data_IF_652269827406
#
_entry.id   IF_652269827406
#
_cell.length_a   1.000
_cell.length_b   1.000
_cell.length_c   1.000
_cell.angle_alpha   90.00
_cell.angle_beta   90.00
_cell.angle_gamma   90.00
#
_symmetry.space_group_name_H-M   'P 1'
#
loop_
_entity.id
_entity.type
_entity.pdbx_description
1 polymer ?
#
# COMPACT_ATOMS: atom_id res chain seq x y z
N UNK A 1 -50.72 27.39 30.47
CA UNK A 1 -49.93 26.90 30.22
C UNK A 1 -49.55 25.26 30.09
N UNK A 2 -49.65 24.78 28.97
CA UNK A 2 -48.83 23.65 28.24
C UNK A 2 -47.16 23.53 28.67
N UNK A 3 -47.18 22.20 28.76
CA UNK A 3 -45.75 21.59 28.76
C UNK A 3 -44.94 21.76 27.68
N UNK A 4 -43.67 22.22 28.11
CA UNK A 4 -42.54 21.61 26.79
C UNK A 4 -42.20 20.24 26.99
N UNK A 5 -41.95 19.66 25.77
CA UNK A 5 -41.86 18.52 25.45
C UNK A 5 -40.19 18.44 24.69
N UNK A 6 -39.08 17.84 25.35
CA UNK A 6 -37.97 18.20 24.40
C UNK A 6 -37.93 17.20 23.15
N UNK A 7 -37.53 18.11 21.64
CA UNK A 7 -37.33 17.04 20.98
C UNK A 7 -35.86 16.84 21.00
N UNK A 8 -35.48 15.50 21.38
CA UNK A 8 -34.16 14.51 21.28
C UNK A 8 -34.34 13.59 20.29
N UNK A 9 -34.11 14.11 19.31
CA UNK A 9 -33.89 13.08 18.03
C UNK A 9 -32.22 12.71 17.21
N UNK A 10 -32.01 12.06 18.19
CA UNK A 10 -30.80 11.34 18.35
C UNK A 10 -30.07 11.59 16.93
N UNK A 11 -28.94 11.85 16.92
CA UNK A 11 -27.69 11.93 15.97
C UNK A 11 -27.71 9.95 15.69
N UNK A 12 -28.00 9.98 14.81
CA UNK A 12 -27.43 8.13 14.22
C UNK A 12 -26.13 8.66 13.90
N UNK A 13 -25.42 8.06 14.83
CA UNK A 13 -23.55 7.42 14.38
C UNK A 13 -23.70 7.47 13.23
N UNK A 14 -23.07 7.95 12.27
CA UNK A 14 -22.18 8.01 10.93
C UNK A 14 -21.26 7.64 11.64
N UNK A 15 -20.75 6.31 11.30
CA UNK A 15 -19.59 5.50 11.68
C UNK A 15 -18.72 6.20 10.38
N UNK A 16 -17.80 6.91 11.09
CA UNK A 16 -16.14 7.16 9.85
C UNK A 16 -15.90 6.03 8.74
N UNK A 17 -15.70 6.17 7.47
CA UNK A 17 -15.56 5.64 6.56
C UNK A 17 -16.83 4.32 5.49
N UNK A 18 -17.27 5.33 4.81
CA UNK A 18 -17.90 4.49 4.00
C UNK A 18 -18.00 5.73 2.69
N UNK A 19 -17.11 6.11 2.31
CA UNK A 19 -17.77 7.00 1.12
C UNK A 19 -16.32 6.89 0.05
N UNK A 20 -17.14 5.97 -0.93
CA UNK A 20 -17.01 5.48 -2.39
C UNK A 20 -15.79 4.17 -2.98
N UNK A 21 -16.24 3.14 -1.35
CA UNK A 21 -15.65 1.39 -2.20
C UNK A 21 -17.22 1.70 -3.35
N UNK A 22 -16.25 0.72 -3.95
CA UNK A 22 -17.13 -0.15 -4.97
C UNK A 22 -17.36 -1.60 -4.80
N UNK A 23 -18.47 -2.16 -4.80
CA UNK A 23 -18.98 -3.39 -4.53
C UNK A 23 -19.35 -4.38 -5.99
N UNK A 24 -19.40 -5.29 -6.26
CA UNK A 24 -20.08 -6.22 -7.23
C UNK A 24 -20.59 -7.17 -6.22
N UNK A 25 -22.08 -7.06 -6.65
CA UNK A 25 -22.80 -8.04 -6.01
C UNK A 25 -22.88 -9.00 -7.22
N UNK A 26 -22.66 -10.22 -6.90
CA UNK A 26 -22.96 -11.49 -8.22
C UNK A 26 -23.74 -12.72 -7.75
N UNK A 27 -25.04 -12.95 -8.13
CA UNK A 27 -25.98 -13.75 -7.35
C UNK A 27 -26.75 -14.29 -8.78
N UNK A 28 -27.70 -15.22 -9.22
CA UNK A 28 -28.34 -15.50 -9.89
C UNK A 28 -29.74 -15.28 -9.75
N UNK A 29 -30.19 -15.52 -8.15
CA UNK A 29 -31.52 -15.14 -8.57
C UNK A 29 -31.32 -13.59 -7.75
N UNK A 30 -32.50 -12.82 -8.79
CA UNK A 30 -32.39 -11.35 -9.12
C UNK A 30 -33.23 -10.93 -7.44
N UNK A 31 -33.92 -11.62 -6.61
CA UNK A 31 -34.08 -10.69 -5.19
C UNK A 31 -33.48 -10.74 -4.41
N UNK A 32 -32.17 -11.87 -4.36
CA UNK A 32 -31.29 -11.67 -3.50
C UNK A 32 -30.36 -10.82 -3.88
N UNK A 33 -30.05 -10.58 -5.24
CA UNK A 33 -28.88 -9.37 -5.74
C UNK A 33 -29.43 -7.96 -5.48
N UNK A 34 -31.14 -8.02 -5.51
CA UNK A 34 -31.38 -6.66 -5.46
C UNK A 34 -31.29 -6.13 -4.05
N UNK A 35 -31.72 -7.58 -2.90
CA UNK A 35 -31.82 -7.31 -1.59
C UNK A 35 -30.20 -6.80 -1.27
N UNK A 36 -29.50 -7.42 -1.55
CA UNK A 36 -27.88 -6.96 -1.17
C UNK A 36 -27.49 -5.48 -1.90
N UNK A 37 -27.96 -5.23 -3.20
CA UNK A 37 -27.58 -3.76 -3.75
C UNK A 37 -28.00 -2.78 -2.67
N UNK A 38 -29.33 -2.90 -2.55
CA UNK A 38 -30.09 -2.24 -1.71
C UNK A 38 -29.48 -1.78 0.19
N UNK A 39 -29.22 -3.09 0.29
CA UNK A 39 -28.60 -2.93 1.70
C UNK A 39 -27.20 -2.19 1.67
N UNK A 40 -26.39 -2.35 0.88
CA UNK A 40 -25.02 -2.06 0.58
C UNK A 40 -24.95 -0.83 0.52
N UNK A 41 -26.09 0.12 -0.91
CA UNK A 41 -26.57 1.49 -1.28
C UNK A 41 -26.58 1.83 0.11
N UNK A 42 -27.11 1.28 0.98
CA UNK A 42 -27.97 2.32 2.16
C UNK A 42 -26.97 2.44 2.83
N UNK A 43 -25.41 1.14 2.93
CA UNK A 43 -24.52 1.70 3.83
C UNK A 43 -23.76 2.42 3.21
N UNK A 44 -23.79 3.14 2.14
CA UNK A 44 -22.82 4.31 1.46
C UNK A 44 -21.87 3.87 0.43
N UNK A 45 -22.30 2.42 -0.01
CA UNK A 45 -21.35 1.69 -1.12
C UNK A 45 -21.72 1.69 -2.55
N UNK A 46 -20.83 2.02 -3.33
CA UNK A 46 -21.10 2.12 -4.75
C UNK A 46 -21.57 0.80 -5.19
N UNK A 47 -22.75 0.13 -5.53
CA UNK A 47 -23.10 -0.77 -5.45
C UNK A 47 -23.02 -1.68 -7.26
N UNK A 48 -22.60 -2.66 -7.91
CA UNK A 48 -23.30 -2.97 -9.24
C UNK A 48 -23.52 -4.76 -8.68
N UNK A 49 -24.13 -4.89 -9.95
CA UNK A 49 -24.72 -6.01 -9.59
C UNK A 49 -24.33 -7.48 -11.12
N UNK A 50 -24.41 -8.16 -10.79
CA UNK A 50 -24.24 -9.04 -12.15
C UNK A 50 -25.18 -10.68 -11.44
N UNK A 51 -25.27 -10.70 -12.94
CA UNK A 51 -26.39 -11.88 -12.58
C UNK A 51 -25.81 -13.63 -12.64
N UNK A 52 -24.87 -13.36 -13.40
CA UNK A 52 -23.83 -14.35 -13.37
C UNK A 52 -22.56 -14.22 -13.23
N UNK A 53 -21.40 -15.45 -13.31
CA UNK A 53 -20.49 -15.20 -13.12
C UNK A 53 -19.21 -15.04 -14.50
N UNK A 54 -20.13 -15.03 -15.65
CA UNK A 54 -19.28 -14.37 -17.15
C UNK A 54 -20.27 -13.06 -17.08
N UNK A 55 -20.91 -12.05 -16.59
CA UNK A 55 -21.38 -10.64 -16.81
C UNK A 55 -20.25 -10.38 -15.25
N UNK A 56 -19.84 -11.09 -14.35
CA UNK A 56 -18.91 -10.52 -13.19
C UNK A 56 -17.79 -9.87 -13.85
N UNK A 57 -16.70 -11.04 -14.48
CA UNK A 57 -15.66 -11.16 -15.10
C UNK A 57 -16.09 -9.81 -16.25
N UNK A 58 -16.74 -9.32 -16.85
CA UNK A 58 -16.76 -8.70 -18.15
C UNK A 58 -16.67 -7.18 -17.23
N UNK A 59 -17.52 -7.36 -15.82
CA UNK A 59 -17.96 -6.02 -15.39
C UNK A 59 -16.50 -5.72 -14.47
N UNK A 60 -15.83 -6.77 -14.00
CA UNK A 60 -14.26 -6.60 -13.14
C UNK A 60 -13.41 -5.79 -14.66
N UNK A 61 -13.35 -6.79 -15.73
CA UNK A 61 -12.53 -5.91 -16.37
C UNK A 61 -12.39 -4.81 -17.12
N UNK A 62 -13.97 -4.28 -16.82
CA UNK A 62 -13.91 -3.03 -17.41
C UNK A 62 -13.99 -1.98 -15.98
N UNK A 63 -14.07 -2.16 -15.00
CA UNK A 63 -13.90 -1.17 -13.59
C UNK A 63 -13.76 -1.96 -12.29
N UNK A 64 -12.74 -2.24 -11.83
CA UNK A 64 -12.17 -3.27 -11.12
C UNK A 64 -12.94 -3.01 -9.70
N UNK A 65 -13.66 -3.56 -8.58
CA UNK A 65 -14.16 -3.11 -7.50
C UNK A 65 -13.17 -3.57 -6.51
N UNK A 66 -13.56 -2.88 -5.51
CA UNK A 66 -13.09 -3.18 -4.02
C UNK A 66 -13.44 -4.42 -3.53
N UNK A 67 -14.48 -4.84 -3.81
CA UNK A 67 -14.65 -6.37 -3.45
C UNK A 67 -16.05 -7.01 -4.28
N UNK A 68 -15.60 -8.31 -4.31
CA UNK A 68 -16.79 -9.16 -5.05
C UNK A 68 -17.33 -9.62 -3.69
N UNK A 69 -18.78 -9.97 -3.78
CA UNK A 69 -19.68 -10.47 -3.19
C UNK A 69 -20.45 -11.54 -4.09
N UNK A 70 -20.30 -12.91 -3.84
CA UNK A 70 -20.64 -14.15 -5.25
C UNK A 70 -21.58 -14.84 -4.01
N UNK A 71 -22.30 -15.45 -4.85
CA UNK A 71 -22.73 -16.59 -4.64
C UNK A 71 -22.08 -17.83 -4.95
N UNK A 72 -21.96 -18.78 -4.24
CA UNK A 72 -21.47 -19.90 -4.78
C UNK A 72 -22.37 -20.72 -5.76
N UNK A 73 -23.52 -20.77 -5.67
CA UNK A 73 -24.52 -22.22 -7.29
C UNK A 73 -25.36 -20.71 -7.76
N UNK A 74 -23.97 -20.68 -8.91
CA UNK A 74 -24.52 -20.30 -10.39
C UNK A 74 -24.75 -20.79 -11.76
N UNK A 75 -25.02 -20.70 -12.51
CA UNK A 75 -24.91 -21.53 -13.61
C UNK A 75 -23.59 -20.69 -14.20
N UNK A 76 -23.05 -21.37 -15.26
CA UNK A 76 -21.83 -21.57 -16.04
C UNK A 76 -20.58 -21.24 -15.29
N UNK A 77 -20.34 -20.16 -14.56
CA UNK A 77 -19.42 -20.06 -13.98
C UNK A 77 -19.97 -19.49 -12.18
N UNK A 78 -19.37 -20.84 -11.52
CA UNK A 78 -19.67 -20.64 -9.95
C UNK A 78 -19.06 -19.39 -9.61
N UNK A 79 -19.28 -19.44 -8.13
CA UNK A 79 -18.76 -18.60 -7.61
C UNK A 79 -17.14 -19.01 -7.05
N UNK A 80 -16.84 -20.54 -7.06
CA UNK A 80 -15.30 -20.82 -6.82
C UNK A 80 -14.74 -20.60 -8.20
N UNK A 81 -15.20 -21.13 -9.30
CA UNK A 81 -14.93 -20.65 -10.05
C UNK A 81 -14.23 -19.15 -10.47
N UNK A 82 -15.46 -18.25 -10.46
CA UNK A 82 -15.16 -16.73 -10.29
C UNK A 82 -13.84 -16.42 -9.78
N UNK A 83 -13.84 -16.80 -8.67
CA UNK A 83 -12.87 -16.52 -7.43
C UNK A 83 -11.63 -17.24 -7.79
N UNK A 84 -11.59 -18.01 -8.39
CA UNK A 84 -9.94 -18.49 -9.06
C UNK A 84 -9.60 -17.62 -10.50
N UNK A 85 -10.65 -17.47 -11.08
CA UNK A 85 -9.88 -16.53 -12.60
C UNK A 85 -9.75 -15.47 -12.24
N UNK A 86 -10.52 -14.70 -11.20
CA UNK A 86 -9.91 -13.19 -10.23
C UNK A 86 -8.39 -13.45 -10.14
N UNK A 87 -8.24 -14.36 -9.28
CA UNK A 87 -6.92 -14.79 -8.52
C UNK A 87 -5.74 -15.10 -9.75
N UNK A 88 -6.06 -15.72 -11.01
CA UNK A 88 -5.25 -15.60 -11.96
C UNK A 88 -4.93 -14.57 -12.55
N UNK A 89 -5.61 -13.00 -13.02
CA UNK A 89 -5.33 -12.74 -13.21
C UNK A 89 -4.90 -11.39 -12.67
N UNK A 90 -3.70 -10.51 -12.85
CA UNK A 90 -3.00 -9.96 -11.80
C UNK A 90 -2.95 -8.90 -11.69
N UNK A 91 -4.37 -8.27 -12.78
CA UNK A 91 -5.40 -6.91 -12.87
C UNK A 91 -6.38 -7.29 -11.36
N UNK A 92 -6.54 -8.03 -11.21
CA UNK A 92 -7.86 -8.66 -10.96
C UNK A 92 -7.56 -9.60 -9.19
N UNK A 93 -6.70 -9.87 -9.06
CA UNK A 93 -5.86 -11.05 -8.27
C UNK A 93 -5.78 -9.88 -6.42
N UNK A 94 -5.41 -8.72 -7.02
CA UNK A 94 -6.62 -8.15 -5.29
C UNK A 94 -7.91 -8.09 -4.55
N UNK A 95 -8.39 -7.96 -5.71
CA UNK A 95 -9.88 -7.43 -5.44
C UNK A 95 -10.72 -8.81 -4.23
N UNK A 96 -10.65 -8.32 -3.49
CA UNK A 96 -11.35 -8.82 -2.48
C UNK A 96 -12.77 -9.65 -2.54
N UNK A 97 -12.99 -10.68 -1.80
CA UNK A 97 -14.14 -11.63 -3.02
C UNK A 97 -14.38 -12.46 -1.13
N UNK A 98 -15.74 -12.01 -1.09
CA UNK A 98 -16.98 -13.16 0.22
C UNK A 98 -17.57 -13.61 -0.77
N UNK A 99 -17.48 -14.86 -0.73
CA UNK A 99 -18.76 -15.73 -0.91
C UNK A 99 -19.91 -16.29 0.11
N UNK A 100 -20.82 -16.42 -0.70
CA UNK A 100 -22.35 -16.59 -0.16
C UNK A 100 -22.71 -18.27 -0.51
N UNK A 101 -22.31 -18.85 0.90
CA UNK A 101 -22.92 -20.11 0.88
C UNK A 101 -24.37 -20.91 1.80
N UNK A 102 -24.71 -21.92 1.39
CA UNK A 102 -25.68 -22.82 1.57
C UNK A 102 -25.30 -23.56 3.04
N UNK A 103 -25.98 -23.49 4.24
CA UNK A 103 -25.88 -24.36 5.61
C UNK A 103 -25.46 -25.51 5.14
N UNK A 104 -24.39 -26.21 5.40
CA UNK A 104 -23.73 -27.98 5.19
C UNK A 104 -22.69 -27.32 4.18
N UNK A 105 -22.06 -26.96 3.78
CA UNK A 105 -20.85 -27.21 2.89
C UNK A 105 -19.56 -27.07 3.64
N UNK A 106 -18.84 -27.61 4.99
CA UNK A 106 -18.03 -27.83 5.61
C UNK A 106 -16.57 -28.27 4.64
N UNK A 107 -16.92 -28.89 3.83
CA UNK A 107 -16.04 -29.40 2.67
C UNK A 107 -15.64 -28.03 1.49
N UNK A 108 -16.61 -27.19 1.58
CA UNK A 108 -16.39 -25.73 0.76
C UNK A 108 -15.79 -25.11 0.85
N UNK A 109 -15.93 -24.63 2.53
CA UNK A 109 -15.37 -24.10 2.89
C UNK A 109 -13.79 -24.07 3.11
N UNK A 110 -13.35 -25.50 3.31
CA UNK A 110 -11.64 -26.37 2.82
C UNK A 110 -11.43 -25.41 1.59
N UNK A 111 -12.07 -26.06 0.55
CA UNK A 111 -12.01 -25.92 -0.57
C UNK A 111 -11.44 -24.06 -1.10
N UNK A 112 -12.97 -23.42 -0.69
CA UNK A 112 -12.94 -22.14 -0.62
C UNK A 112 -12.10 -21.17 -0.34
N UNK A 113 -11.12 -21.34 0.78
CA UNK A 113 -10.16 -20.86 1.18
C UNK A 113 -8.88 -21.30 0.83
N UNK A 114 -8.81 -22.31 0.45
CA UNK A 114 -7.41 -23.42 -0.44
C UNK A 114 -7.69 -22.20 -2.08
N UNK A 115 -8.88 -21.52 -2.65
CA UNK A 115 -8.77 -20.92 -3.85
C UNK A 115 -8.92 -19.55 -3.44
N UNK A 116 -9.10 -18.87 -2.22
CA UNK A 116 -8.49 -17.29 -2.24
C UNK A 116 -9.42 -16.49 -2.01
N UNK A 117 -10.54 -16.99 -1.51
CA UNK A 117 -11.69 -16.37 -0.70
C UNK A 117 -11.23 -15.63 0.54
N UNK A 118 -11.12 -14.38 0.67
CA UNK A 118 -11.29 -13.75 1.82
C UNK A 118 -12.35 -13.74 2.79
N UNK A 119 -13.72 -14.22 2.85
CA UNK A 119 -14.34 -14.36 3.94
C UNK A 119 -15.79 -15.20 3.07
N UNK A 120 -16.54 -15.97 4.25
CA UNK A 120 -17.57 -16.81 3.54
C UNK A 120 -18.99 -16.04 4.23
N UNK A 121 -19.82 -16.34 4.27
CA UNK A 121 -20.91 -15.76 4.90
C UNK A 121 -21.86 -16.61 4.22
N UNK A 122 -22.44 -17.77 5.76
CA UNK A 122 -23.50 -18.94 5.17
C UNK A 122 -24.90 -18.45 5.22
N UNK A 123 -26.04 -18.50 4.38
CA UNK A 123 -27.14 -18.43 3.87
C UNK A 123 -28.23 -19.15 5.14
N UNK A 124 -29.55 -18.61 5.67
CA UNK A 124 -29.35 -17.54 5.97
C UNK A 124 -28.90 -16.31 6.46
N UNK A 125 -28.28 -15.22 6.34
CA UNK A 125 -27.56 -14.18 7.02
C UNK A 125 -28.44 -12.92 7.24
N UNK A 126 -28.41 -12.17 8.37
CA UNK A 126 -28.98 -10.82 8.54
C UNK A 126 -27.70 -9.81 8.22
N UNK A 127 -28.66 -8.69 7.85
CA UNK A 127 -27.98 -7.25 7.18
C UNK A 127 -26.75 -7.20 8.06
N UNK A 128 -26.63 -6.70 9.52
CA UNK A 128 -25.54 -6.35 10.52
C UNK A 128 -24.57 -7.49 10.06
N UNK A 129 -24.83 -8.74 10.07
CA UNK A 129 -23.42 -9.57 9.98
C UNK A 129 -22.80 -9.36 8.40
N UNK A 130 -23.78 -9.41 7.62
CA UNK A 130 -23.31 -9.48 6.01
C UNK A 130 -22.25 -7.74 6.18
N UNK A 131 -22.68 -6.30 6.63
CA UNK A 131 -22.15 -5.33 6.99
C UNK A 131 -20.97 -5.16 7.88
N UNK A 132 -20.91 -5.96 8.87
CA UNK A 132 -19.89 -6.59 9.55
C UNK A 132 -18.30 -6.84 8.75
N UNK A 133 -18.99 -8.19 8.11
CA UNK A 133 -17.48 -8.85 7.35
C UNK A 133 -17.35 -8.07 5.92
N UNK A 134 -18.26 -7.26 5.10
CA UNK A 134 -17.95 -6.30 4.13
C UNK A 134 -17.02 -5.72 4.75
N UNK A 135 -17.16 -4.72 6.20
CA UNK A 135 -16.67 -4.17 6.22
C UNK A 135 -15.33 -4.52 6.90
N UNK A 136 -15.16 -5.78 7.30
CA UNK A 136 -13.77 -5.69 7.87
C UNK A 136 -12.89 -6.55 6.72
N UNK A 137 -13.82 -7.31 6.13
CA UNK A 137 -13.12 -7.72 4.74
C UNK A 137 -11.59 -6.63 3.79
N UNK A 138 -13.38 -5.57 3.64
CA UNK A 138 -12.40 -4.00 3.23
C UNK A 138 -11.49 -3.39 3.56
N UNK A 139 -11.33 -3.26 5.41
CA UNK A 139 -10.55 -2.83 6.17
C UNK A 139 -9.33 -3.40 5.54
N UNK A 140 -9.07 -4.94 5.88
CA UNK A 140 -7.85 -5.73 5.56
C UNK A 140 -7.29 -5.35 4.93
N UNK A 141 -8.19 -5.33 3.52
CA UNK A 141 -7.58 -4.89 2.12
C UNK A 141 -7.20 -3.92 2.01
N UNK A 142 -7.69 -3.00 2.98
CA UNK A 142 -6.92 -1.33 2.54
C UNK A 142 -5.60 -1.26 3.44
N UNK A 143 -5.72 -1.73 4.77
CA UNK A 143 -4.08 -2.56 5.70
C UNK A 143 -3.17 -2.87 4.58
N UNK A 144 -3.73 -3.88 4.08
CA UNK A 144 -2.59 -4.70 3.06
C UNK A 144 -2.42 -3.67 2.13
N UNK A 145 -3.23 -3.40 1.31
CA UNK A 145 -2.97 -2.25 0.30
C UNK A 145 -1.94 -0.75 0.55
N UNK A 146 -2.18 -0.83 1.98
CA UNK A 146 -1.65 0.96 2.73
C UNK A 146 0.10 0.61 3.21
N UNK A 147 0.23 -1.16 3.16
CA UNK A 147 1.28 -1.86 3.80
C UNK A 147 2.38 -2.27 2.62
N UNK A 148 3.59 -1.55 2.56
CA UNK A 148 4.67 -2.39 1.71
C UNK A 148 5.05 -4.20 2.15
N UNK A 149 4.29 -4.77 1.05
CA UNK A 149 4.19 -6.55 1.73
C UNK A 149 5.88 -7.08 2.00
N UNK A 150 6.89 -6.25 1.35
CA UNK A 150 8.39 -6.71 1.28
C UNK A 150 8.50 -6.20 3.33
N UNK A 151 8.45 -4.98 3.54
CA UNK A 151 8.65 -4.17 4.84
C UNK A 151 7.84 -4.39 5.74
N UNK A 152 6.49 -4.04 5.72
CA UNK A 152 5.82 -4.34 6.78
C UNK A 152 5.49 -2.49 6.94
N UNK A 153 6.26 -1.61 6.27
CA UNK A 153 6.13 -0.12 6.16
C UNK A 153 4.55 0.60 5.42
N UNK A 154 4.29 1.60 5.40
CA UNK A 154 3.13 2.20 5.13
C UNK A 154 3.39 2.35 3.98
N UNK A 155 2.66 2.01 2.62
CA UNK A 155 2.63 1.79 1.43
C UNK A 155 2.17 2.88 0.83
N UNK A 156 1.65 3.62 -0.55
CA UNK A 156 2.18 4.53 -1.65
C UNK A 156 0.15 5.63 -0.72
N UNK A 157 -0.73 5.14 -0.52
CA UNK A 157 -1.78 5.11 0.00
C UNK A 157 -1.78 6.15 1.22
N UNK A 158 -0.94 5.48 2.41
CA UNK A 158 -0.60 6.14 3.39
C UNK A 158 0.31 7.18 3.33
N UNK A 159 1.14 6.97 2.38
CA UNK A 159 2.27 8.17 2.08
C UNK A 159 1.56 9.44 1.72
N UNK A 160 0.84 9.42 0.57
CA UNK A 160 -0.08 10.37 0.10
C UNK A 160 -0.92 10.90 1.36
N UNK A 161 -1.41 10.48 1.96
CA UNK A 161 -2.67 10.53 3.16
C UNK A 161 -1.38 11.55 3.69
N UNK A 162 -0.80 11.03 4.09
CA UNK A 162 0.23 11.64 5.17
C UNK A 162 0.76 13.16 5.22
N UNK A 163 1.44 13.09 4.05
CA UNK A 163 1.57 13.78 3.11
C UNK A 163 0.92 15.26 2.90
N UNK A 164 -0.37 14.96 2.20
CA UNK A 164 -1.24 15.78 2.45
C UNK A 164 -2.10 16.24 4.06
N UNK A 165 -1.89 15.42 4.72
CA UNK A 165 -2.72 15.92 5.92
C UNK A 165 -1.39 17.03 6.25
N UNK A 166 -0.49 17.16 6.31
CA UNK A 166 1.16 18.11 6.90
C UNK A 166 0.37 19.37 5.91
N UNK A 167 0.56 19.01 4.80
CA UNK A 167 0.08 20.21 3.88
C UNK A 167 -0.99 20.86 4.08
N UNK A 168 -1.91 20.31 4.37
CA UNK A 168 -3.40 20.89 4.56
C UNK A 168 -3.36 21.24 5.80
N UNK A 169 -2.87 20.87 7.10
CA UNK A 169 -2.74 21.54 8.46
C UNK A 169 -1.58 22.55 8.56
N UNK A 170 -1.00 22.87 7.32
CA UNK A 170 -0.03 23.91 7.89
C UNK A 170 1.03 23.67 8.61
N UNK A 171 1.24 22.68 9.09
CA UNK A 171 2.30 22.14 9.97
C UNK A 171 3.89 21.99 8.98
N UNK A 172 4.89 22.48 10.05
CA UNK A 172 6.30 22.71 9.35
C UNK A 172 6.64 21.04 9.52
N UNK A 173 7.07 20.38 8.01
CA UNK A 173 7.97 19.65 8.03
C UNK A 173 8.89 19.50 6.45
N UNK A 174 9.49 18.00 7.00
CA UNK A 174 10.42 18.25 5.69
C UNK A 174 9.95 16.39 5.58
N UNK A 175 10.42 16.30 3.98
CA UNK A 175 9.75 15.36 3.43
C UNK A 175 11.38 14.74 2.51
N UNK A 176 11.63 13.47 3.11
CA UNK A 176 13.32 12.97 2.81
C UNK A 176 12.41 11.81 1.83
N UNK A 177 12.66 11.63 0.88
CA UNK A 177 12.97 10.67 -0.10
C UNK A 177 14.12 10.45 -0.35
N UNK A 178 14.59 8.90 -0.31
CA UNK A 178 15.44 7.51 -0.40
C UNK A 178 15.52 6.95 -1.30
N UNK A 179 16.60 6.79 -2.16
CA UNK A 179 16.67 5.23 -2.68
C UNK A 179 18.32 4.69 -3.12
N UNK A 180 18.10 3.52 -3.14
CA UNK A 180 19.62 2.72 -3.13
C UNK A 180 19.91 3.07 -4.53
N UNK A 181 21.28 3.35 -5.13
CA UNK A 181 22.52 3.50 -6.00
C UNK A 181 22.53 2.39 -6.25
N UNK A 182 22.11 1.96 -7.64
CA UNK A 182 22.79 1.03 -8.59
C UNK A 182 22.05 -0.71 -7.60
N UNK A 183 21.33 -0.63 -7.43
CA UNK A 183 20.48 -1.59 -6.69
C UNK A 183 19.81 -3.09 -7.43
N UNK A 184 19.77 -2.48 -8.65
CA UNK A 184 19.20 -3.28 -9.91
C UNK A 184 20.41 -3.77 -10.28
N UNK A 185 21.39 -3.52 -10.11
CA UNK A 185 22.90 -3.96 -10.69
C UNK A 185 23.38 -4.79 -9.69
N UNK A 186 23.04 -4.67 -8.13
CA UNK A 186 22.97 -5.87 -6.88
C UNK A 186 22.39 -6.76 -7.41
N UNK A 187 20.80 -6.83 -7.62
CA UNK A 187 19.85 -7.96 -8.09
C UNK A 187 20.58 -8.50 -8.85
N UNK A 188 20.83 -7.94 -10.10
CA UNK A 188 21.49 -8.49 -11.07
C UNK A 188 22.52 -9.93 -10.87
N UNK A 189 23.04 -9.45 -9.98
CA UNK A 189 24.35 -10.26 -9.37
C UNK A 189 23.67 -11.22 -8.33
N UNK A 190 23.37 -10.79 -7.37
CA UNK A 190 22.85 -11.51 -6.29
C UNK A 190 21.61 -12.52 -6.28
N UNK A 191 20.59 -12.03 -6.94
CA UNK A 191 19.16 -12.20 -7.06
C UNK A 191 18.58 -11.49 -5.81
N UNK A 192 16.90 -11.47 -6.55
CA UNK A 192 16.26 -10.64 -5.91
C UNK A 192 16.13 -11.07 -3.89
N UNK A 193 16.29 -12.12 -3.98
CA UNK A 193 16.36 -12.46 -2.88
C UNK A 193 17.10 -12.28 -1.21
N UNK A 194 18.64 -11.93 -2.14
CA UNK A 194 19.68 -10.86 -1.58
C UNK A 194 19.20 -9.90 -1.10
N UNK A 195 18.61 -8.48 -2.69
CA UNK A 195 17.91 -7.55 -2.50
C UNK A 195 16.98 -7.28 -1.51
N UNK A 196 16.13 -8.41 -1.45
CA UNK A 196 15.16 -8.17 -0.57
C UNK A 196 15.26 -7.91 0.74
N UNK A 197 16.30 -8.68 1.37
CA UNK A 197 16.87 -8.75 2.09
C UNK A 197 17.50 -7.25 2.96
N UNK A 198 18.20 -7.17 2.02
CA UNK A 198 18.76 -5.23 1.97
C UNK A 198 17.54 -4.06 2.05
N UNK A 199 16.77 -4.60 1.26
CA UNK A 199 15.59 -3.34 1.53
C UNK A 199 14.88 -3.49 3.24
N UNK A 200 14.91 -4.44 3.34
CA UNK A 200 14.09 -5.14 4.63
C UNK A 200 15.14 -4.66 6.21
N UNK A 201 16.32 -4.71 6.14
CA UNK A 201 17.39 -3.77 6.44
C UNK A 201 17.86 -2.51 6.61
N UNK A 202 17.35 -2.09 5.62
CA UNK A 202 17.28 -0.26 5.30
C UNK A 202 15.87 0.05 5.89
N UNK A 203 14.88 -0.90 5.92
CA UNK A 203 13.37 -0.41 6.20
C UNK A 203 13.61 -0.28 8.08
N UNK A 204 14.27 -1.41 8.38
CA UNK A 204 14.43 -1.30 9.86
C UNK A 204 15.36 -0.25 10.21
N UNK A 205 16.48 -0.05 9.76
CA UNK A 205 17.59 0.88 10.17
C UNK A 205 16.35 2.80 10.03
N UNK A 206 15.99 2.72 9.28
CA UNK A 206 15.25 4.21 9.08
C UNK A 206 14.23 3.84 10.38
N UNK A 207 13.63 2.66 10.70
CA UNK A 207 12.68 2.92 11.77
C UNK A 207 13.07 3.10 13.17
N UNK A 208 14.58 2.32 13.33
CA UNK A 208 15.53 2.60 14.66
C UNK A 208 15.71 4.22 14.42
N UNK A 209 16.27 4.76 13.38
CA UNK A 209 16.94 6.30 13.14
C UNK A 209 15.51 7.22 13.72
N UNK A 210 14.12 7.20 13.25
CA UNK A 210 13.36 7.83 13.45
C UNK A 210 12.98 7.68 15.06
N UNK A 211 12.79 6.87 15.19
CA UNK A 211 12.35 5.71 16.83
C UNK A 211 13.34 6.75 17.64
N UNK A 212 14.64 6.98 17.32
CA UNK A 212 15.64 7.34 18.50
C UNK A 212 15.89 8.57 18.31
N UNK A 213 15.73 9.31 17.14
CA UNK A 213 15.99 11.10 16.98
C UNK A 213 14.40 11.89 16.89
N UNK A 214 13.60 11.21 16.41
CA UNK A 214 12.45 11.69 16.43
C UNK A 214 10.91 11.04 16.83
N UNK A 215 10.78 10.57 18.24
CA UNK A 215 10.17 10.10 18.60
C UNK A 215 8.24 10.41 18.79
N UNK A 216 7.67 9.87 18.18
CA UNK A 216 5.85 10.40 17.80
C UNK A 216 5.92 11.39 16.57
N UNK A 217 7.00 12.38 16.52
CA UNK A 217 6.37 13.05 15.07
C UNK A 217 7.07 12.70 14.10
N UNK A 218 6.95 11.01 13.56
CA UNK A 218 7.90 10.98 12.21
C UNK A 218 7.13 10.05 11.35
N UNK A 219 7.04 10.04 10.30
CA UNK A 219 6.78 9.00 9.69
C UNK A 219 7.34 7.86 8.83
N UNK A 220 7.52 6.92 8.31
CA UNK A 220 8.25 6.15 7.34
C UNK A 220 7.51 5.28 6.44
N UNK A 221 7.84 5.35 5.07
CA UNK A 221 6.93 4.51 4.00
C UNK A 221 7.93 4.10 3.03
N UNK A 222 7.49 2.75 2.32
CA UNK A 222 8.44 2.29 1.82
C UNK A 222 7.12 2.38 0.23
N UNK A 223 7.23 3.15 -1.14
CA UNK A 223 6.71 3.24 -2.00
C UNK A 223 6.88 2.28 -2.99
N UNK A 224 8.14 1.00 -2.81
CA UNK A 224 8.16 -0.07 -3.33
C UNK A 224 9.54 -0.16 -4.47
N UNK A 225 10.48 -1.06 -4.65
CA UNK A 225 11.24 -1.43 -4.76
C UNK A 225 12.64 -1.14 -3.83
N UNK A 226 13.70 0.28 -4.29
CA UNK A 226 14.33 0.78 -3.60
C UNK A 226 13.86 2.12 -3.11
N UNK A 227 12.80 2.79 -2.99
CA UNK A 227 12.51 3.57 -2.82
C UNK A 227 11.12 3.71 -1.39
N UNK A 228 12.07 5.08 -0.60
CA UNK A 228 11.45 5.31 0.79
C UNK A 228 11.37 6.37 0.90
N UNK A 229 10.15 6.86 1.76
CA UNK A 229 9.84 8.61 2.10
C UNK A 229 9.67 8.25 3.65
N UNK A 230 10.31 9.60 4.14
CA UNK A 230 10.31 10.00 5.41
C UNK A 230 9.78 11.11 6.17
N UNK A 231 9.31 11.50 6.58
CA UNK A 231 7.95 12.55 7.00
C UNK A 231 8.82 13.28 8.32
N UNK A 232 9.73 14.15 8.64
CA UNK A 232 10.13 14.40 9.80
C UNK A 232 9.84 16.37 10.60
N UNK A 233 10.04 16.59 11.52
CA UNK A 233 10.12 17.78 11.44
C UNK A 233 11.50 18.47 10.94
N UNK A 234 11.15 19.43 10.66
CA UNK A 234 12.47 20.32 9.44
C UNK A 234 13.64 20.43 10.27
N UNK A 235 14.00 20.74 11.68
CA UNK A 235 15.16 20.50 12.26
C UNK A 235 15.71 19.25 12.85
N UNK A 236 14.78 18.25 12.29
CA UNK A 236 15.63 17.19 12.70
C UNK A 236 15.91 16.55 10.99
N UNK A 237 15.61 16.74 9.68
CA UNK A 237 15.42 16.31 9.00
C UNK A 237 17.64 16.15 8.71
N UNK A 238 18.52 16.64 8.60
CA UNK A 238 19.16 17.06 8.35
C UNK A 238 20.17 15.63 9.30
N UNK A 239 19.87 15.28 10.20
CA UNK A 239 19.94 14.77 11.37
C UNK A 239 19.70 13.26 10.84
N UNK A 240 18.40 13.69 10.74
CA UNK A 240 17.90 11.97 10.24
C UNK A 240 19.01 11.18 9.06
N UNK A 241 18.88 12.15 8.05
CA UNK A 241 19.62 11.72 6.58
C UNK A 241 21.44 11.28 7.16
N UNK A 242 21.93 12.28 7.85
CA UNK A 242 23.23 11.96 8.40
C UNK A 242 23.47 10.54 8.96
N UNK A 243 22.38 10.33 9.66
CA UNK A 243 22.39 9.10 10.56
C UNK A 243 21.91 7.95 10.00
N UNK A 244 20.91 7.65 8.94
CA UNK A 244 20.31 6.98 7.84
C UNK A 244 21.71 6.87 7.10
N UNK A 245 22.38 7.53 6.36
CA UNK A 245 23.49 7.48 5.43
C UNK A 245 24.85 6.59 5.79
N UNK A 246 24.98 7.11 7.40
CA UNK A 246 26.41 6.45 8.04
C UNK A 246 26.16 5.07 8.04
N UNK A 247 24.72 5.14 8.78
CA UNK A 247 24.56 3.34 9.04
C UNK A 247 24.51 2.64 8.03
N UNK A 248 23.70 3.29 6.81
CA UNK A 248 23.48 1.84 5.63
C UNK A 248 25.05 2.03 5.26
N UNK A 249 26.07 2.94 5.75
CA UNK A 249 27.68 2.45 4.72
C UNK A 249 28.09 1.73 5.44
N UNK A 250 28.23 1.75 7.11
CA UNK A 250 28.76 1.08 7.77
C UNK A 250 28.23 -0.67 7.42
N UNK A 251 27.31 -0.51 7.20
CA UNK A 251 26.72 -2.36 6.97
C UNK A 251 26.70 -2.70 5.88
N UNK A 252 26.64 -1.48 4.42
CA UNK A 252 26.22 -1.86 3.78
C UNK A 252 27.87 -3.01 2.65
N UNK A 253 28.41 -3.25 3.66
CA UNK A 253 29.75 -4.29 3.38
C UNK A 253 29.31 -5.82 3.38
N UNK A 254 28.33 -5.84 4.50
CA UNK A 254 28.06 -7.32 4.85
C UNK A 254 27.00 -7.94 4.26
N UNK A 255 27.14 -6.89 2.81
CA UNK A 255 25.51 -7.74 1.90
C UNK A 255 26.20 -7.88 0.97
N UNK A 256 27.47 -8.23 0.74
CA UNK A 256 28.94 -8.52 -0.25
C UNK A 256 29.53 -9.99 -0.22
N UNK A 257 29.79 -10.86 -0.96
CA UNK A 257 30.65 -11.52 -0.50
C UNK A 257 32.03 -11.48 -0.58
N UNK A 258 33.16 -11.92 0.56
CA UNK A 258 33.86 -11.59 1.04
C UNK A 258 34.82 -11.45 -0.60
N UNK A 259 35.20 -11.85 -1.35
CA UNK A 259 35.65 -11.70 -2.57
C UNK A 259 35.16 -10.16 -3.40
N UNK A 260 34.30 -10.05 -3.41
CA UNK A 260 33.54 -8.51 -4.13
C UNK A 260 33.99 -7.39 -3.12
N UNK A 261 33.61 -7.91 -1.95
CA UNK A 261 33.93 -6.48 -0.93
C UNK A 261 35.55 -6.45 -0.95
N UNK A 262 36.26 -7.72 -0.64
CA UNK A 262 38.28 -7.07 -0.85
C UNK A 262 38.28 -6.71 -2.65
N UNK A 263 37.38 -6.46 -3.49
CA UNK A 263 37.87 -5.88 -4.59
C UNK A 263 37.23 -4.44 -4.79
N UNK A 264 36.19 -4.35 -4.15
CA UNK A 264 35.40 -3.22 -3.82
C UNK A 264 33.84 -2.63 -5.07
N UNK A 265 34.02 -3.87 -5.73
CA UNK A 265 32.53 -3.87 -7.01
C UNK A 265 32.17 -5.35 -6.98
N UNK A 266 31.40 -5.09 -8.15
CA UNK A 266 30.29 -6.11 -8.26
C UNK A 266 30.46 -6.46 -9.91
N UNK A 267 31.01 -7.73 -10.72
CA UNK A 267 30.50 -7.42 -12.66
C UNK A 267 29.12 -8.17 -12.77
N UNK A 268 28.64 -7.27 -13.36
CA UNK A 268 27.11 -7.95 -13.94
C UNK A 268 27.25 -7.98 -15.85
N UNK A 269 26.84 -8.73 -16.23
CA UNK A 269 26.61 -8.64 -18.06
C UNK A 269 25.50 -7.83 -18.34
N UNK A 270 25.67 -7.11 -19.02
CA UNK A 270 24.75 -6.43 -19.66
C UNK A 270 23.78 -7.31 -21.11
N UNK A 271 22.68 -6.84 -21.34
CA UNK A 271 21.72 -7.48 -22.85
C UNK A 271 23.03 -7.66 -23.56
N UNK A 272 24.00 -7.20 -24.41
CA UNK A 272 24.87 -7.49 -25.04
C UNK A 272 26.27 -8.51 -25.02
N UNK A 273 26.02 -8.85 -23.49
CA UNK A 273 26.89 -10.07 -23.23
C UNK A 273 28.58 -9.21 -22.72
N UNK A 274 28.38 -8.13 -22.26
CA UNK A 274 29.42 -7.31 -21.97
C UNK A 274 29.64 -7.13 -20.63
N UNK A 275 30.61 -7.40 -19.77
CA UNK A 275 30.48 -6.98 -18.58
C UNK A 275 31.01 -5.54 -18.02
N UNK A 276 30.03 -5.07 -17.50
CA UNK A 276 30.06 -4.18 -16.57
C UNK A 276 30.17 -4.26 -14.74
N UNK A 277 31.38 -2.96 -14.37
CA UNK A 277 31.57 -3.07 -13.14
C UNK A 277 30.53 -1.90 -11.93
N UNK A 278 29.92 -2.52 -11.40
CA UNK A 278 29.41 -1.36 -10.29
C UNK A 278 29.99 -1.28 -8.82
N UNK A 279 30.03 0.00 -8.54
CA UNK A 279 30.84 0.44 -7.27
C UNK A 279 29.72 -0.46 -6.16
N UNK A 280 30.16 -0.80 -4.61
CA UNK A 280 28.93 -1.28 -4.06
C UNK A 280 27.70 -0.07 -3.37
N UNK A 281 26.49 -0.82 -3.14
CA UNK A 281 25.42 0.23 -2.64
C UNK A 281 25.45 1.73 -2.06
N UNK A 282 25.13 2.35 -2.80
CA UNK A 282 24.96 3.66 -1.91
C UNK A 282 23.53 3.83 -1.84
N UNK A 283 23.55 5.08 -0.60
CA UNK A 283 22.05 5.29 -0.96
C UNK A 283 21.98 7.48 -0.82
N UNK A 284 21.20 7.48 -1.53
CA UNK A 284 20.77 9.04 -2.38
C UNK A 284 19.87 9.25 -1.59
N UNK A 285 20.34 10.36 -0.83
CA UNK A 285 18.72 11.18 -0.08
C UNK A 285 17.94 12.73 -0.68
N UNK A 286 17.20 12.77 -0.85
CA UNK A 286 16.71 14.02 -1.36
C UNK A 286 15.75 14.75 -0.59
N UNK A 287 15.96 16.28 0.31
CA UNK A 287 14.95 16.91 1.33
C UNK A 287 14.08 17.87 0.45
N UNK A 288 13.04 17.85 1.19
CA UNK A 288 12.41 18.74 0.29
C UNK A 288 11.65 19.33 2.22
N UNK A 289 11.96 20.52 2.27
CA UNK A 289 11.75 21.32 3.19
C UNK A 289 10.33 22.20 3.61
N UNK A 290 9.55 22.64 4.29
CA UNK A 290 8.58 23.62 3.90
C UNK A 290 8.90 24.74 5.37
N UNK A 291 10.38 25.12 5.35
CA UNK A 291 10.80 25.78 6.79
C UNK A 291 11.19 26.79 5.30
N UNK A 292 11.46 26.68 4.00
CA UNK A 292 11.81 27.72 3.67
C UNK A 292 10.96 27.71 2.14
N UNK A 293 9.82 27.09 1.79
CA UNK A 293 8.52 27.23 0.62
C UNK A 293 7.27 26.42 1.14
N UNK A 294 6.07 27.57 0.76
CA UNK A 294 4.96 26.44 1.18
C UNK A 294 5.05 25.33 -0.65
N UNK A 295 4.35 24.31 0.15
CA UNK A 295 3.90 23.68 -0.71
C UNK A 295 1.92 23.50 -0.54
N UNK A 296 1.51 23.58 -2.14
CA UNK A 296 0.09 23.61 -2.56
C UNK A 296 -0.58 22.27 -2.56
N UNK A 297 0.56 21.04 -2.68
CA UNK A 297 -0.27 20.09 -3.09
C UNK A 297 0.82 18.91 -2.87
N UNK A 298 1.01 17.38 -2.74
CA UNK A 298 1.79 15.96 -2.15
C UNK A 298 2.45 16.20 -3.37
N UNK A 299 1.92 16.07 -5.01
CA UNK A 299 2.70 16.01 -5.60
C UNK A 299 4.13 17.26 -6.01
N UNK A 300 4.24 18.67 -5.76
CA UNK A 300 5.18 19.51 -5.38
C UNK A 300 6.50 18.77 -4.70
N UNK A 301 5.70 18.57 -3.66
CA UNK A 301 6.77 18.25 -2.26
C UNK A 301 7.81 17.36 -2.64
N UNK A 302 7.14 15.91 -3.11
CA UNK A 302 7.93 14.96 -4.00
C UNK A 302 8.48 15.16 -5.15
N UNK A 303 7.87 16.15 -5.91
CA UNK A 303 8.44 16.28 -6.82
C UNK A 303 9.88 17.37 -6.43
N UNK A 304 9.72 18.10 -5.82
CA UNK A 304 11.60 18.65 -4.91
C UNK A 304 12.32 17.61 -4.51
N UNK A 305 11.66 16.80 -3.43
CA UNK A 305 12.45 16.25 -2.95
C UNK A 305 13.30 15.11 -4.35
N UNK A 306 12.17 14.62 -5.31
CA UNK A 306 12.93 13.44 -6.39
C UNK A 306 13.95 14.56 -6.94
N UNK A 307 14.28 15.73 -7.36
CA UNK A 307 14.98 16.66 -7.63
C UNK A 307 16.08 16.51 -7.20
N UNK A 308 16.19 16.73 -5.64
CA UNK A 308 17.57 16.78 -4.79
C UNK A 308 17.77 15.45 -4.57
N UNK A 309 16.87 14.13 -4.78
CA UNK A 309 17.58 13.21 -4.85
C UNK A 309 18.43 12.74 -6.18
N UNK A 310 17.80 13.42 -7.10
CA UNK A 310 18.49 13.16 -8.18
C UNK A 310 19.82 13.82 -8.55
N UNK A 311 19.89 14.85 -7.47
CA UNK A 311 21.02 15.33 -7.48
C UNK A 311 21.93 15.14 -6.89
N UNK A 312 21.97 14.91 -5.73
CA UNK A 312 22.76 13.74 -4.89
C UNK A 312 23.81 12.52 -6.01
N UNK A 313 22.39 11.94 -6.55
CA UNK A 313 22.96 10.79 -7.21
C UNK A 313 24.44 11.26 -8.20
N UNK A 314 24.37 12.60 -8.65
CA UNK A 314 25.90 12.89 -9.46
C UNK A 314 27.37 13.10 -8.72
N UNK A 315 26.87 12.83 -7.00
CA UNK A 315 27.93 12.48 -5.96
C UNK A 315 28.28 11.18 -5.92
N UNK A 316 29.46 11.01 -5.16
CA UNK A 316 29.92 9.54 -5.59
C UNK A 316 29.75 9.45 -4.12
N UNK A 317 29.73 8.11 -4.00
CA UNK A 317 29.20 7.30 -2.46
C UNK A 317 27.70 8.19 -2.44
N UNK A 318 27.58 7.62 -0.41
CA UNK A 318 25.97 7.58 -0.08
C UNK A 318 25.84 9.14 0.46
N UNK A 319 24.88 9.39 -0.39
CA UNK A 319 24.94 11.39 0.35
C UNK A 319 23.13 12.07 -0.16
N UNK A 320 23.42 13.42 0.77
CA UNK A 320 21.97 14.23 0.75
C UNK A 320 21.77 15.40 0.63
N UNK A 321 21.18 15.77 -0.22
CA UNK A 321 20.95 17.12 -0.54
C UNK A 321 19.29 17.72 0.12
N UNK A 322 19.38 19.05 0.35
CA UNK A 322 18.35 19.88 0.93
C UNK A 322 17.79 20.89 -0.06
N UNK A 323 16.66 21.51 -0.47
CA UNK A 323 15.90 21.85 -1.23
C UNK A 323 15.93 23.24 -0.73
N UNK A 324 17.23 24.50 -1.11
CA UNK A 324 17.56 25.58 -0.30
C UNK A 324 16.90 26.57 -0.92
N UNK A 325 16.39 26.78 -1.99
CA UNK A 325 15.64 27.77 -2.67
C UNK A 325 14.50 27.95 -2.29
N UNK A 326 14.23 29.53 -1.92
CA UNK A 326 12.93 30.29 -1.38
C UNK A 326 12.17 30.73 -2.61
N UNK A 327 11.13 30.38 -2.71
CA UNK A 327 10.01 30.79 -3.43
C UNK A 327 9.32 32.36 -2.85
#
# INVERSE_FOLDING_TARGET
MPKDVPADVSDGERGPDSGGEKLLVVDDDPFIARLLEIELAAAGYQVRVANDGEQAIQLVQQDAPDLVITDVMMPHVDGFELTRLLRQDPRTAAVSVIILTARGLSADKLEGFAIGADDYIVKPFDTPELLARVRGVLRRSKEMKDESPLTGLPGNVRIQEEIEERVSSGNEFALLYADLDQFKAFNDHYGFARGDQVIQELARTMEKVIEELVPGDAFVGHLGGDDFVLVVPPSAAALVADTIVQRFDDRSPEYYDEADRERGWIEVLNRRGEQQRFPPLTISIGIASTQRRRFAHFAEVVAVATEMKNFTKSTPGSSWAIDRRTT
#
